data_IF_269888809166
#
_entry.id   IF_269888809166
#
_cell.length_a   1.000
_cell.length_b   1.000
_cell.length_c   1.000
_cell.angle_alpha   90.00
_cell.angle_beta   90.00
_cell.angle_gamma   90.00
#
_symmetry.space_group_name_H-M   'P 1'
#
loop_
_entity.id
_entity.type
_entity.pdbx_description
1 polymer ?
#
# COMPACT_ATOMS: atom_id res chain seq x y z
N UNK A 1 -31.08 42.55 -46.42
CA UNK A 1 -31.92 41.65 -45.48
C UNK A 1 -31.44 40.52 -45.60
N UNK A 2 -30.64 39.90 -46.60
CA UNK A 2 -30.25 38.59 -47.22
C UNK A 2 -29.10 38.33 -46.06
N UNK A 3 -28.20 39.26 -45.97
CA UNK A 3 -26.96 38.87 -45.63
C UNK A 3 -26.66 39.23 -44.03
N UNK A 4 -28.00 39.76 -43.60
CA UNK A 4 -28.56 39.69 -41.93
C UNK A 4 -28.83 38.76 -41.61
N UNK A 5 -29.80 37.82 -42.51
CA UNK A 5 -30.25 36.40 -42.15
C UNK A 5 -29.22 35.72 -42.06
N UNK A 6 -28.27 35.47 -42.71
CA UNK A 6 -27.29 34.45 -42.65
C UNK A 6 -26.52 34.51 -41.49
N UNK A 7 -25.93 36.23 -41.43
CA UNK A 7 -25.30 36.41 -39.92
C UNK A 7 -25.65 35.62 -38.63
N UNK A 8 -27.17 36.11 -38.59
CA UNK A 8 -27.99 35.54 -37.45
C UNK A 8 -28.71 34.16 -37.10
N UNK A 9 -28.38 33.08 -38.09
CA UNK A 9 -28.38 32.10 -38.39
C UNK A 9 -27.23 31.10 -38.06
N UNK A 10 -26.10 31.82 -38.81
CA UNK A 10 -24.45 31.80 -38.05
C UNK A 10 -24.38 31.69 -36.12
N UNK A 11 -24.92 32.73 -35.74
CA UNK A 11 -24.45 32.99 -34.43
C UNK A 11 -25.24 31.87 -33.93
N UNK A 12 -26.68 32.17 -34.04
CA UNK A 12 -27.47 30.94 -33.30
C UNK A 12 -27.02 29.25 -33.34
N UNK A 13 -26.46 29.06 -34.30
CA UNK A 13 -25.57 27.62 -35.07
C UNK A 13 -24.87 27.58 -33.56
N UNK A 14 -23.73 28.43 -33.52
CA UNK A 14 -22.55 28.27 -32.78
C UNK A 14 -22.75 28.92 -31.11
N UNK A 15 -23.65 29.20 -30.83
CA UNK A 15 -24.41 29.45 -29.58
C UNK A 15 -25.63 27.76 -29.27
N UNK A 16 -26.34 27.42 -30.11
CA UNK A 16 -26.77 25.94 -30.21
C UNK A 16 -25.19 24.48 -29.87
N UNK A 17 -24.19 24.96 -30.38
CA UNK A 17 -23.17 23.97 -30.64
C UNK A 17 -22.20 24.32 -29.67
N UNK A 18 -22.58 25.59 -29.02
CA UNK A 18 -21.02 25.68 -27.89
C UNK A 18 -21.42 24.92 -26.85
N UNK A 19 -20.63 23.54 -26.82
CA UNK A 19 -20.94 22.57 -25.22
C UNK A 19 -20.73 23.71 -24.23
N UNK A 20 -21.35 23.66 -23.38
CA UNK A 20 -21.11 24.55 -21.96
C UNK A 20 -20.73 23.64 -21.10
N UNK A 21 -19.18 23.52 -20.99
CA UNK A 21 -18.26 22.41 -19.87
C UNK A 21 -18.47 21.04 -20.36
N UNK A 22 -19.35 20.13 -21.16
CA UNK A 22 -18.64 18.83 -21.75
C UNK A 22 -17.24 18.95 -22.40
N UNK A 23 -16.71 18.30 -22.35
CA UNK A 23 -15.80 18.24 -23.43
C UNK A 23 -15.65 16.64 -22.98
N UNK A 24 -16.32 15.71 -24.42
CA UNK A 24 -16.07 14.67 -24.88
C UNK A 24 -14.59 13.81 -25.69
N UNK A 25 -14.12 13.78 -24.88
CA UNK A 25 -12.49 13.02 -25.68
C UNK A 25 -13.28 11.31 -26.69
N UNK A 26 -13.72 11.30 -27.71
CA UNK A 26 -13.81 10.16 -28.41
C UNK A 26 -15.36 9.59 -27.72
N UNK A 27 -16.50 10.72 -27.62
CA UNK A 27 -17.97 10.04 -26.65
C UNK A 27 -18.82 11.70 -27.33
N UNK A 28 -19.75 11.18 -27.35
CA UNK A 28 -21.08 12.57 -27.98
C UNK A 28 -21.44 12.47 -26.79
N UNK A 29 -21.31 11.45 -25.65
CA UNK A 29 -22.18 12.26 -24.07
C UNK A 29 -21.30 11.65 -23.36
N UNK A 30 -20.75 12.43 -22.88
CA UNK A 30 -19.65 13.01 -21.58
C UNK A 30 -20.91 13.02 -20.32
N UNK A 31 -20.18 11.82 -19.36
CA UNK A 31 -20.67 12.03 -18.36
C UNK A 31 -20.96 12.94 -17.16
N UNK A 32 -19.41 13.76 -17.49
CA UNK A 32 -18.91 14.74 -16.22
C UNK A 32 -18.12 15.99 -17.21
N UNK A 33 -18.05 16.90 -16.77
CA UNK A 33 -17.86 17.85 -17.39
C UNK A 33 -15.77 18.10 -17.15
N UNK A 34 -15.22 18.67 -18.53
CA UNK A 34 -13.77 19.06 -18.48
C UNK A 34 -13.27 20.04 -18.19
N UNK A 35 -13.57 20.53 -16.31
CA UNK A 35 -12.72 21.85 -16.21
C UNK A 35 -11.79 21.91 -16.23
N UNK A 36 -11.38 23.10 -17.14
CA UNK A 36 -9.62 23.36 -17.79
C UNK A 36 -9.24 24.47 -16.37
N UNK A 37 -9.71 24.62 -15.48
CA UNK A 37 -9.49 25.59 -14.27
C UNK A 37 -8.59 25.16 -13.26
N UNK A 38 -8.25 23.82 -13.57
CA UNK A 38 -7.07 23.40 -12.71
C UNK A 38 -6.04 22.71 -13.05
N UNK A 39 -5.20 22.96 -12.03
CA UNK A 39 -3.33 22.21 -12.26
C UNK A 39 -3.32 20.96 -12.82
N UNK A 40 -4.15 20.09 -13.24
CA UNK A 40 -4.05 18.52 -12.90
C UNK A 40 -3.68 18.52 -14.72
N UNK A 41 -2.01 17.57 -14.42
CA UNK A 41 -1.76 17.74 -15.87
C UNK A 41 -1.27 15.85 -16.03
N UNK A 42 -2.27 14.92 -16.96
CA UNK A 42 -1.82 13.51 -17.03
C UNK A 42 -0.81 13.81 -18.38
N UNK A 43 0.43 13.24 -19.03
CA UNK A 43 1.05 13.05 -19.70
C UNK A 43 1.41 11.58 -20.01
N UNK A 44 2.08 10.88 -18.77
CA UNK A 44 2.35 9.40 -18.97
C UNK A 44 1.78 8.69 -17.47
N UNK A 45 0.97 7.94 -17.33
CA UNK A 45 1.10 6.99 -15.83
C UNK A 45 2.17 6.09 -15.57
N UNK A 46 3.39 6.52 -14.82
CA UNK A 46 4.59 6.20 -14.58
C UNK A 46 4.55 5.10 -13.47
N UNK A 47 4.60 3.58 -13.43
CA UNK A 47 4.58 3.18 -12.07
C UNK A 47 6.13 3.80 -11.23
N UNK A 48 5.10 4.32 -10.34
CA UNK A 48 6.09 5.28 -9.14
C UNK A 48 6.25 4.46 -7.85
N UNK A 49 5.84 2.78 -7.86
CA UNK A 49 5.80 2.35 -6.93
C UNK A 49 6.87 2.12 -5.85
N UNK A 50 8.23 2.58 -6.06
CA UNK A 50 9.22 2.53 -5.83
C UNK A 50 10.28 3.77 -5.49
N UNK A 51 9.21 4.92 -5.97
CA UNK A 51 9.43 6.29 -6.46
C UNK A 51 8.95 7.08 -5.52
N UNK A 52 10.38 8.00 -3.78
CA UNK A 52 10.07 8.46 -2.76
C UNK A 52 9.51 9.80 -3.19
N UNK A 53 9.22 10.51 -4.29
CA UNK A 53 9.47 11.93 -4.72
C UNK A 53 7.43 11.72 -5.12
N UNK A 54 6.61 10.99 -4.93
CA UNK A 54 5.20 10.76 -5.31
C UNK A 54 4.64 10.19 -3.92
N UNK A 55 4.53 11.26 -2.88
CA UNK A 55 3.81 11.43 -1.65
C UNK A 55 2.37 10.97 -1.67
N UNK A 56 1.65 11.08 -2.87
CA UNK A 56 0.04 10.76 -2.54
C UNK A 56 -0.23 9.84 -3.71
N UNK A 57 -1.19 9.05 -3.51
CA UNK A 57 -1.92 8.73 -4.31
C UNK A 57 -3.54 8.44 -5.05
N UNK A 58 -3.11 8.45 -6.24
CA UNK A 58 -4.58 9.10 -6.87
C UNK A 58 -5.63 7.86 -6.87
N UNK A 59 -7.08 8.01 -6.30
CA UNK A 59 -8.15 7.04 -6.07
C UNK A 59 -8.76 7.58 -6.70
N UNK A 60 -10.43 6.51 -6.88
CA UNK A 60 -11.45 7.25 -7.44
C UNK A 60 -12.74 7.11 -6.49
N UNK A 61 -13.46 7.55 -6.46
CA UNK A 61 -15.22 6.62 -5.88
C UNK A 61 -15.61 6.27 -6.84
N UNK A 62 -17.17 5.83 -6.55
CA UNK A 62 -17.97 4.95 -6.69
C UNK A 62 -18.01 5.45 -8.11
N UNK A 63 -18.07 6.85 -8.25
CA UNK A 63 -18.73 7.55 -9.55
C UNK A 63 -17.62 7.74 -10.37
N UNK A 64 -16.70 7.74 -10.03
CA UNK A 64 -15.42 7.86 -10.84
C UNK A 64 -14.53 9.21 -10.60
N UNK A 65 -14.86 9.85 -9.56
CA UNK A 65 -14.43 11.46 -9.07
C UNK A 65 -12.82 10.93 -8.59
N UNK A 66 -12.01 11.62 -8.89
CA UNK A 66 -10.34 11.63 -8.54
C UNK A 66 -10.53 12.75 -7.16
N UNK A 67 -9.99 11.63 -6.12
CA UNK A 67 -9.06 12.65 -5.15
C UNK A 67 -7.96 11.58 -4.76
N UNK A 68 -7.41 12.11 -3.55
CA UNK A 68 -6.11 11.25 -3.53
C UNK A 68 -6.07 11.13 -1.70
N UNK A 69 -5.44 10.40 -1.93
CA UNK A 69 -4.98 9.75 -0.24
C UNK A 69 -3.17 10.22 -0.19
N UNK A 70 -2.72 9.81 0.96
CA UNK A 70 -1.70 10.51 1.69
C UNK A 70 -0.81 8.86 1.34
N UNK A 71 0.42 8.72 0.36
CA UNK A 71 0.81 7.97 0.36
C UNK A 71 1.61 6.95 1.43
N UNK A 72 1.38 6.18 2.15
CA UNK A 72 2.02 5.79 3.17
C UNK A 72 3.16 4.53 2.45
N UNK A 73 4.19 5.34 2.89
CA UNK A 73 5.34 4.30 2.89
C UNK A 73 5.44 2.67 3.26
N UNK A 74 5.76 2.07 2.37
CA UNK A 74 5.58 0.50 2.42
C UNK A 74 7.00 0.23 3.33
N UNK A 75 6.38 -0.67 4.61
CA UNK A 75 6.84 -0.40 5.62
C UNK A 75 7.94 -1.67 5.34
N UNK A 76 9.02 -1.29 6.04
CA UNK A 76 10.08 -2.47 6.00
C UNK A 76 9.60 -3.51 6.86
N UNK A 77 10.22 -4.80 6.75
CA UNK A 77 9.65 -6.12 7.44
C UNK A 77 10.54 -5.67 8.67
N UNK A 78 10.24 -5.98 9.74
CA UNK A 78 10.76 -5.81 10.94
C UNK A 78 12.05 -7.07 11.33
N UNK A 79 12.87 -7.10 10.55
CA UNK A 79 13.90 -8.77 11.04
C UNK A 79 13.84 -8.84 12.03
N UNK A 80 13.81 -9.84 12.87
CA UNK A 80 14.35 -10.48 14.21
C UNK A 80 15.40 -11.10 14.67
N UNK A 81 16.59 -10.92 15.20
CA UNK A 81 17.84 -11.97 15.23
C UNK A 81 17.77 -12.25 17.00
N UNK A 82 17.58 -13.20 17.26
CA UNK A 82 18.12 -13.78 18.38
C UNK A 82 19.02 -14.42 18.76
N UNK A 83 20.03 -14.08 19.88
CA UNK A 83 21.21 -14.29 20.17
C UNK A 83 21.39 -14.68 21.31
N UNK A 84 21.71 -16.38 21.43
CA UNK A 84 21.90 -16.94 22.48
C UNK A 84 20.77 -16.79 23.23
N UNK A 85 19.43 -16.85 22.88
CA UNK A 85 18.34 -16.70 23.57
C UNK A 85 18.05 -18.26 24.53
N UNK A 86 17.57 -18.36 25.41
CA UNK A 86 17.07 -19.79 26.48
C UNK A 86 15.94 -19.69 26.08
N UNK A 87 14.88 -20.76 26.11
CA UNK A 87 14.08 -21.03 26.15
C UNK A 87 13.23 -20.54 27.73
N UNK A 88 12.69 -19.62 27.68
CA UNK A 88 11.67 -19.62 29.30
C UNK A 88 10.20 -19.83 29.06
N UNK A 89 9.62 -19.94 30.48
CA UNK A 89 8.34 -20.17 30.23
C UNK A 89 7.75 -18.43 29.79
N UNK A 90 8.13 -17.37 28.81
CA UNK A 90 7.80 -15.98 28.86
C UNK A 90 8.34 -16.01 27.24
N UNK A 91 7.03 -15.48 26.29
CA UNK A 91 7.31 -15.33 24.98
C UNK A 91 8.29 -13.83 24.78
N UNK A 92 8.93 -13.88 23.75
CA UNK A 92 9.91 -12.86 23.68
C UNK A 92 9.46 -12.05 22.78
N UNK A 93 9.04 -10.65 23.22
CA UNK A 93 8.73 -9.22 23.20
C UNK A 93 9.43 -8.55 22.26
N UNK A 94 9.39 -8.36 20.95
CA UNK A 94 9.68 -8.09 19.65
C UNK A 94 9.06 -6.42 19.63
N UNK A 95 9.16 -5.32 20.27
CA UNK A 95 8.95 -4.07 19.59
C UNK A 95 9.02 -3.66 18.25
N UNK A 96 7.97 -4.03 17.34
CA UNK A 96 8.32 -3.65 15.85
C UNK A 96 7.78 -2.36 15.64
N UNK A 97 5.95 -2.09 16.22
CA UNK A 97 5.78 -0.99 15.37
C UNK A 97 5.00 -1.09 14.25
N UNK A 98 5.19 -2.41 14.10
CA UNK A 98 4.11 -3.41 13.01
C UNK A 98 3.40 -4.29 13.13
N UNK A 99 2.44 -4.30 12.77
CA UNK A 99 1.13 -5.57 12.75
C UNK A 99 1.94 -6.70 11.51
N UNK A 100 1.16 -8.00 12.49
CA UNK A 100 1.82 -9.11 11.40
C UNK A 100 0.98 -8.95 10.17
N UNK A 101 -0.46 -9.02 10.38
CA UNK A 101 -1.28 -9.08 9.46
C UNK A 101 -0.84 -8.94 7.75
N UNK A 102 0.21 -8.15 7.50
CA UNK A 102 0.88 -8.16 6.18
C UNK A 102 1.66 -8.79 5.96
N UNK A 103 2.32 -9.49 7.11
CA UNK A 103 3.79 -9.91 7.02
C UNK A 103 3.44 -11.60 7.78
N UNK A 104 4.28 -13.09 6.93
CA UNK A 104 4.85 -14.05 7.42
C UNK A 104 6.07 -14.29 8.26
N UNK A 105 5.71 -14.14 9.07
CA UNK A 105 7.06 -14.54 9.94
C UNK A 105 7.64 -16.09 9.07
N UNK A 106 8.83 -16.14 8.66
CA UNK A 106 9.85 -16.77 8.53
C UNK A 106 11.20 -17.28 9.13
N UNK A 107 11.24 -18.55 9.82
CA UNK A 107 12.64 -18.97 10.55
C UNK A 107 13.24 -19.28 9.45
N UNK A 108 14.93 -18.67 9.08
CA UNK A 108 15.90 -18.39 7.96
C UNK A 108 17.22 -19.21 8.58
N UNK A 109 17.31 -18.84 9.73
CA UNK A 109 18.44 -19.80 10.13
C UNK A 109 18.09 -20.19 11.50
N UNK A 110 18.85 -21.35 11.71
CA UNK A 110 18.41 -22.23 13.63
C UNK A 110 19.87 -22.98 13.60
N UNK A 111 19.92 -22.65 14.84
CA UNK A 111 21.19 -23.29 15.46
C UNK A 111 21.25 -23.38 17.26
N UNK A 112 21.40 -24.37 17.49
CA UNK A 112 21.18 -24.90 19.33
C UNK A 112 22.90 -25.06 19.64
N UNK A 113 23.36 -24.10 21.41
CA UNK A 113 24.52 -24.57 21.55
C UNK A 113 24.70 -25.87 22.06
N UNK A 114 23.68 -27.20 21.76
CA UNK A 114 23.60 -28.29 22.03
C UNK A 114 23.47 -29.03 20.64
N UNK A 115 24.42 -30.18 20.24
CA UNK A 115 23.65 -31.38 19.28
C UNK A 115 23.12 -32.06 19.58
N UNK A 116 21.90 -31.94 18.87
CA UNK A 116 20.65 -32.79 18.39
C UNK A 116 19.41 -31.93 19.14
N UNK A 117 19.28 -30.84 19.06
CA UNK A 117 18.43 -30.00 19.60
C UNK A 117 17.06 -29.73 18.34
N UNK A 118 16.24 -30.45 18.42
CA UNK A 118 15.39 -30.16 17.21
C UNK A 118 14.63 -28.57 16.97
N UNK A 119 14.13 -27.73 16.12
CA UNK A 119 13.59 -26.59 16.23
C UNK A 119 12.31 -27.06 17.16
N UNK A 120 12.50 -25.91 18.26
CA UNK A 120 10.99 -25.92 19.25
C UNK A 120 10.20 -25.62 18.50
N UNK A 121 8.88 -25.97 19.13
CA UNK A 121 7.77 -25.36 18.75
C UNK A 121 7.15 -24.14 19.02
N UNK A 122 6.64 -23.58 17.99
CA UNK A 122 6.41 -21.65 17.66
C UNK A 122 5.54 -21.55 17.98
N UNK A 123 5.26 -19.87 18.11
CA UNK A 123 3.96 -19.62 17.60
C UNK A 123 4.43 -17.86 17.63
N UNK A 124 3.64 -17.69 16.83
CA UNK A 124 4.40 -15.84 16.51
C UNK A 124 2.62 -15.52 16.57
N UNK A 125 2.54 -14.07 17.48
CA UNK A 125 0.92 -13.35 17.10
C UNK A 125 1.41 -12.35 17.57
N UNK A 126 0.70 -11.35 17.16
CA UNK A 126 0.28 -10.02 17.41
C UNK A 126 -0.04 -9.16 18.54
N UNK A 127 0.79 -8.75 19.15
CA UNK A 127 0.45 -8.21 20.53
C UNK A 127 0.78 -6.43 20.67
N UNK A 128 -0.48 -5.90 20.12
CA UNK A 128 -0.81 -4.41 20.21
C UNK A 128 0.32 -3.89 19.32
N UNK A 129 0.63 -4.11 18.40
CA UNK A 129 2.22 -3.83 17.34
C UNK A 129 3.40 -4.17 18.12
N UNK A 130 3.67 -5.44 18.74
CA UNK A 130 4.75 -6.21 19.00
C UNK A 130 4.82 -7.34 18.68
N UNK A 131 5.82 -8.15 18.11
CA UNK A 131 5.59 -9.92 17.87
C UNK A 131 5.90 -10.42 18.97
N UNK A 132 4.80 -11.19 19.26
CA UNK A 132 5.28 -12.31 20.44
C UNK A 132 6.30 -13.48 19.55
N UNK A 133 7.28 -13.89 20.09
CA UNK A 133 7.58 -15.36 19.97
C UNK A 133 7.31 -16.29 21.07
N UNK A 134 6.74 -17.35 20.75
CA UNK A 134 6.82 -18.14 22.12
C UNK A 134 7.11 -19.50 21.95
N UNK A 135 8.39 -20.35 22.20
CA UNK A 135 8.95 -21.16 21.96
C UNK A 135 8.63 -22.57 22.83
N UNK A 136 6.69 -22.82 22.22
CA UNK A 136 6.04 -24.05 23.20
C UNK A 136 6.65 -25.71 23.51
N UNK A 137 8.00 -25.79 24.00
CA UNK A 137 8.31 -27.18 24.58
C UNK A 137 9.32 -27.59 25.30
N UNK A 138 9.67 -27.85 26.77
CA UNK A 138 9.74 -27.59 27.96
C UNK A 138 11.10 -26.59 27.81
N UNK A 139 11.09 -25.79 28.79
CA UNK A 139 12.01 -24.96 29.13
C UNK A 139 14.18 -25.67 29.11
N UNK A 140 14.23 -25.53 28.08
CA UNK A 140 15.72 -25.82 27.63
C UNK A 140 16.87 -25.28 27.81
N UNK A 141 17.74 -25.12 29.26
CA UNK A 141 18.43 -24.67 29.59
C UNK A 141 19.65 -24.18 28.60
N UNK A 142 19.75 -24.57 27.22
CA UNK A 142 20.00 -24.89 25.80
C UNK A 142 20.35 -23.35 24.90
N UNK A 143 20.94 -22.44 24.99
CA UNK A 143 20.53 -21.15 23.97
C UNK A 143 21.13 -21.87 22.93
N UNK A 144 20.12 -20.77 22.20
CA UNK A 144 18.92 -21.17 20.53
C UNK A 144 19.85 -19.60 20.18
N UNK A 145 20.49 -19.45 18.56
CA UNK A 145 20.46 -18.77 18.11
C UNK A 145 19.65 -18.89 16.64
N UNK A 146 18.57 -17.79 16.23
CA UNK A 146 17.40 -17.79 15.58
C UNK A 146 17.10 -16.49 14.69
N UNK A 147 17.25 -16.59 13.23
CA UNK A 147 17.11 -15.54 12.34
C UNK A 147 15.29 -15.52 11.66
N UNK A 148 14.64 -14.39 12.30
CA UNK A 148 13.44 -14.73 11.86
C UNK A 148 13.59 -13.24 10.54
N UNK A 149 12.70 -13.62 9.79
CA UNK A 149 12.76 -13.06 8.29
C UNK A 149 10.72 -12.55 8.58
N UNK A 150 10.62 -11.69 7.93
CA UNK A 150 9.04 -11.24 8.15
C UNK A 150 8.77 -10.93 6.64
N UNK A 151 8.27 -12.06 5.83
CA UNK A 151 7.66 -11.82 4.32
C UNK A 151 6.66 -11.56 4.33
N UNK A 152 6.19 -10.29 3.00
CA UNK A 152 5.08 -9.60 3.35
C UNK A 152 4.15 -10.55 1.90
N UNK A 153 2.77 -10.46 2.88
CA UNK A 153 2.03 -11.37 2.57
C UNK A 153 1.17 -10.64 1.13
N UNK A 154 1.50 -10.88 -0.28
CA UNK A 154 1.01 -10.57 -1.49
C UNK A 154 -0.47 -10.70 -1.87
#
# INVERSE_FOLDING_TARGET
>A
MKKNLMAVALLCSVAAYSQSGLVGINTNTPSTTFDVNGGTRVRILVDATSNTSYTREVVADANGNLGYTNRIAKVNPPNMVLSNYIVTDAPVIVATGVSLTEFTPVITSFSSASADVGLPTYSFFDSGGNIALDLLTPANPTGYNMTIKFIRNN
#
